data_IF_275963886234
#
_entry.id   IF_275963886234
#
_cell.length_a   1.000
_cell.length_b   1.000
_cell.length_c   1.000
_cell.angle_alpha   90.00
_cell.angle_beta   90.00
_cell.angle_gamma   90.00
#
_symmetry.space_group_name_H-M   'P 1'
#
loop_
_entity.id
_entity.type
_entity.pdbx_description
1 polymer ?
#
# COMPACT_ATOMS: atom_id res chain seq x y z
N UNK A 1 -4.51 -4.40 11.18
CA UNK A 1 -5.99 -4.86 10.80
C UNK A 1 -6.82 -5.09 11.65
N UNK A 2 -6.50 -6.09 12.11
CA UNK A 2 -8.27 -6.72 12.64
C UNK A 2 -8.67 -5.56 13.39
N UNK A 3 -8.18 -4.60 14.02
CA UNK A 3 -8.73 -3.44 14.74
C UNK A 3 -9.81 -2.64 13.56
N UNK A 4 -9.41 -2.75 12.39
CA UNK A 4 -9.98 -1.73 11.40
C UNK A 4 -11.22 -2.64 11.23
N UNK A 5 -10.80 -3.97 10.64
CA UNK A 5 -12.23 -4.94 10.45
C UNK A 5 -13.07 -4.57 11.33
N UNK A 6 -12.80 -4.70 12.49
CA UNK A 6 -13.74 -5.05 13.70
C UNK A 6 -14.91 -3.70 13.84
N UNK A 7 -14.34 -2.71 13.51
CA UNK A 7 -15.08 -1.65 13.71
C UNK A 7 -15.65 -1.45 12.03
N UNK A 8 -15.36 -1.80 11.32
CA UNK A 8 -16.38 -1.88 9.82
C UNK A 8 -17.33 -2.79 10.25
N UNK A 9 -17.59 -3.97 11.43
CA UNK A 9 -18.57 -4.85 11.83
C UNK A 9 -19.36 -4.44 12.47
N UNK A 10 -19.43 -2.94 13.20
CA UNK A 10 -20.12 -1.98 13.45
C UNK A 10 -21.35 -1.74 12.61
N UNK A 11 -22.34 -1.84 13.15
CA UNK A 11 -23.81 -1.62 12.62
C UNK A 11 -24.14 -0.15 12.21
N UNK A 12 -23.61 0.93 13.00
CA UNK A 12 -23.78 2.35 12.71
C UNK A 12 -22.45 2.87 12.11
N UNK A 13 -21.21 1.77 11.45
CA UNK A 13 -19.94 2.57 11.13
C UNK A 13 -20.20 2.70 9.24
N UNK A 14 -19.55 3.97 8.89
CA UNK A 14 -19.65 4.31 7.75
C UNK A 14 -19.41 3.73 6.78
N UNK A 15 -19.67 3.91 5.57
CA UNK A 15 -18.95 2.68 3.88
C UNK A 15 -18.22 2.50 4.18
N UNK A 16 -17.15 3.72 4.25
CA UNK A 16 -16.16 4.17 3.73
C UNK A 16 -14.77 4.65 5.08
N UNK A 17 -13.94 4.28 4.80
CA UNK A 17 -12.82 5.20 6.13
C UNK A 17 -11.92 6.01 4.97
N UNK A 18 -11.65 7.09 5.72
CA UNK A 18 -10.66 7.96 5.57
C UNK A 18 -9.92 8.45 6.31
N UNK A 19 -8.43 7.69 6.32
CA UNK A 19 -7.20 7.85 6.84
C UNK A 19 -6.40 8.94 6.30
N UNK A 20 -6.36 9.88 7.22
CA UNK A 20 -5.45 11.00 6.94
C UNK A 20 -3.77 11.34 7.40
N UNK A 21 -3.07 10.42 6.72
CA UNK A 21 -1.48 10.83 7.46
C UNK A 21 -0.72 11.33 6.40
N UNK A 22 1.09 11.30 6.59
CA UNK A 22 1.71 11.33 5.56
C UNK A 22 2.24 10.47 4.80
N UNK A 23 2.98 10.86 3.56
CA UNK A 23 3.15 9.72 2.45
C UNK A 23 3.98 8.81 3.08
N UNK A 24 5.06 8.80 4.06
CA UNK A 24 5.77 7.36 4.62
C UNK A 24 4.37 6.81 5.25
N UNK A 25 3.73 6.99 5.92
CA UNK A 25 2.37 5.95 6.60
C UNK A 25 1.58 5.33 5.65
N UNK A 26 0.86 6.29 4.75
CA UNK A 26 0.31 5.73 3.95
C UNK A 26 1.29 4.59 2.55
N UNK A 27 2.48 4.78 2.45
CA UNK A 27 3.42 3.49 2.24
C UNK A 27 3.42 2.54 2.44
N UNK A 28 3.74 3.02 4.00
CA UNK A 28 3.79 1.49 5.08
C UNK A 28 2.65 0.88 4.83
N UNK A 29 1.61 1.08 5.38
CA UNK A 29 0.25 1.11 5.04
C UNK A 29 -0.07 -0.20 4.19
N UNK A 30 0.70 0.20 3.04
CA UNK A 30 -0.16 -0.50 1.52
C UNK A 30 1.23 -1.38 1.46
N UNK A 31 2.53 -1.20 1.93
CA UNK A 31 3.07 -2.36 2.05
C UNK A 31 2.39 -3.67 3.09
N UNK A 32 2.16 -3.52 4.07
CA UNK A 32 1.62 -3.96 5.16
C UNK A 32 -0.02 -4.51 4.53
N UNK A 33 -0.82 -3.92 3.56
CA UNK A 33 -2.14 -4.30 3.58
C UNK A 33 -1.60 -5.22 1.97
N UNK A 34 -0.75 -5.62 1.53
CA UNK A 34 -0.60 -5.98 0.31
C UNK A 34 -0.08 -7.26 0.08
N UNK A 35 1.09 -6.65 1.25
CA UNK A 35 1.95 -7.55 1.44
C UNK A 35 3.62 -7.59 0.67
N UNK A 36 3.67 -6.59 0.37
CA UNK A 36 4.94 -5.91 -0.72
C UNK A 36 6.02 -6.22 0.17
N UNK A 37 7.02 -6.56 -1.04
CA UNK A 37 8.43 -6.63 -0.14
C UNK A 37 9.02 -5.51 0.47
N UNK A 38 10.32 -5.18 0.75
CA UNK A 38 10.78 -3.88 1.81
C UNK A 38 11.53 -3.39 0.24
N UNK A 39 11.58 -3.95 -0.86
CA UNK A 39 12.89 -4.16 -2.13
C UNK A 39 11.64 -2.82 -2.74
N UNK A 40 10.12 -3.76 -3.23
CA UNK A 40 9.15 -2.72 -4.10
C UNK A 40 8.92 -1.44 -3.12
N UNK A 41 8.65 -1.24 -1.73
CA UNK A 41 8.07 -0.13 -0.71
C UNK A 41 9.69 0.81 -0.88
N UNK A 42 10.75 0.54 -1.08
CA UNK A 42 11.60 0.98 -0.83
C UNK A 42 11.76 2.03 -2.49
N UNK A 43 11.37 1.34 -3.54
CA UNK A 43 11.38 1.94 -4.79
C UNK A 43 10.33 2.74 -5.05
N UNK A 44 9.38 3.32 -4.39
CA UNK A 44 7.99 4.13 -4.14
C UNK A 44 8.59 5.53 -4.00
N UNK A 45 8.07 6.55 -4.81
CA UNK A 45 8.62 7.61 -4.43
C UNK A 45 6.67 8.32 -3.30
N UNK A 46 7.53 8.98 -2.56
CA UNK A 46 6.18 9.78 -1.67
C UNK A 46 4.91 10.46 -3.11
N UNK A 47 3.54 10.19 -3.00
CA UNK A 47 3.03 10.75 -3.07
C UNK A 47 2.97 12.70 -2.64
N UNK A 48 2.00 13.31 -3.58
CA UNK A 48 2.32 14.64 -3.53
C UNK A 48 1.70 15.69 -2.89
N UNK A 49 1.68 16.29 -2.45
CA UNK A 49 1.18 17.40 -1.29
C UNK A 49 -0.31 16.79 -1.20
N UNK A 50 -1.17 16.46 -0.47
CA UNK A 50 -2.67 15.91 -0.46
C UNK A 50 -3.12 15.21 -1.93
N UNK A 51 -2.52 14.23 -2.31
CA UNK A 51 -2.38 13.57 -2.86
C UNK A 51 -3.34 12.07 -2.53
N UNK A 52 -4.32 11.78 -2.90
CA UNK A 52 -5.63 10.88 -2.74
C UNK A 52 -4.96 9.36 -3.37
N UNK A 53 -5.08 8.51 -2.15
CA UNK A 53 -4.62 6.90 -2.75
C UNK A 53 -6.10 5.93 -2.29
N UNK A 54 -6.66 5.62 -2.66
CA UNK A 54 -8.45 4.67 -2.58
C UNK A 54 -7.91 3.02 -3.06
N UNK A 55 -8.11 2.60 -1.71
CA UNK A 55 -8.05 1.19 -2.02
C UNK A 55 -10.28 0.67 -2.29
N UNK A 56 -9.96 0.08 -3.54
CA UNK A 56 -11.60 -0.18 -3.67
C UNK A 56 -12.00 -1.29 -4.02
N UNK A 57 -12.80 -1.80 -3.17
CA UNK A 57 -13.18 -3.27 -2.92
C UNK A 57 -14.02 -4.06 -4.13
N UNK A 58 -13.25 -5.11 -4.95
CA UNK A 58 -13.29 -5.73 -5.90
C UNK A 58 -14.27 -6.45 -6.08
N UNK A 59 -15.03 -7.35 -7.01
CA UNK A 59 -16.12 -8.40 -6.38
C UNK A 59 -15.71 -9.89 -5.77
N UNK A 60 -14.34 -10.07 -5.64
CA UNK A 60 -13.65 -11.28 -4.63
C UNK A 60 -13.47 -10.48 -3.28
N UNK A 61 -14.22 -9.25 -2.98
CA UNK A 61 -13.73 -8.97 -1.64
C UNK A 61 -12.50 -8.61 -1.27
N UNK A 62 -11.77 -8.26 -1.90
CA UNK A 62 -10.23 -8.01 -1.76
C UNK A 62 -10.17 -6.26 -2.47
N UNK A 63 -9.09 -5.98 -1.92
CA UNK A 63 -9.23 -4.04 -2.31
C UNK A 63 -7.76 -4.28 -3.18
N UNK A 64 -8.11 -3.36 -4.12
CA UNK A 64 -7.39 -2.68 -5.26
C UNK A 64 -6.87 -1.36 -5.26
N UNK A 65 -5.51 -1.44 -5.24
CA UNK A 65 -5.46 0.63 -5.71
C UNK A 65 -5.63 0.96 -6.64
N UNK A 66 -6.36 2.55 -6.03
CA UNK A 66 -6.98 2.53 -7.89
C UNK A 66 -5.97 3.51 -8.75
N UNK A 67 -5.10 4.02 -7.89
CA UNK A 67 -3.35 4.85 -8.52
C UNK A 67 -2.41 3.89 -8.08
N UNK A 68 -1.80 3.85 -8.73
CA UNK A 68 -0.04 3.13 -8.03
C UNK A 68 0.45 4.28 -7.63
N UNK A 69 1.61 3.90 -6.89
CA UNK A 69 2.55 4.64 -6.44
C UNK A 69 3.76 5.10 -7.47
N UNK A 70 4.05 6.33 -7.86
CA UNK A 70 5.13 6.30 -8.84
C UNK A 70 6.63 5.79 -7.97
N UNK A 71 7.30 4.75 -9.15
CA UNK A 71 8.84 4.46 -8.72
C UNK A 71 9.62 5.15 -9.38
N UNK A 72 10.61 5.17 -8.42
CA UNK A 72 11.78 6.42 -8.89
C UNK A 72 12.81 4.79 -9.29
N UNK A 73 12.77 3.52 -9.17
CA UNK A 73 13.36 2.47 -10.03
C UNK A 73 12.46 1.35 -10.12
N UNK A 74 12.25 0.84 -11.43
CA UNK A 74 11.31 -0.13 -11.00
C UNK A 74 11.73 -1.82 -10.61
N UNK A 75 10.95 -1.86 -9.61
CA UNK A 75 10.04 -3.30 -8.57
C UNK A 75 9.27 -4.01 -9.21
N UNK A 76 9.41 -5.35 -8.93
CA UNK A 76 8.64 -6.14 -8.94
C UNK A 76 7.85 -5.99 -7.41
N UNK A 77 6.46 -6.06 -7.19
CA UNK A 77 6.21 -6.27 -5.57
C UNK A 77 6.10 -7.25 -4.53
N UNK A 78 7.03 -8.48 -5.12
CA UNK A 78 7.22 -9.39 -4.54
C UNK A 78 9.41 -10.03 -4.95
N UNK A 79 9.38 -9.16 -5.26
CA UNK A 79 10.92 -9.00 -5.65
C UNK A 79 11.91 -8.64 -4.70
N UNK A 80 12.72 -9.86 -4.11
CA UNK A 80 13.27 -9.87 -2.80
C UNK A 80 15.14 -10.36 -3.37
N UNK A 81 16.04 -9.81 -1.96
CA UNK A 81 17.35 -10.08 -2.68
C UNK A 81 17.74 -11.10 -3.20
N UNK A 82 17.02 -12.51 -3.22
CA UNK A 82 17.09 -13.40 -4.11
C UNK A 82 17.22 -13.47 -5.53
N UNK A 83 16.31 -12.53 -5.98
CA UNK A 83 16.17 -12.09 -7.52
C UNK A 83 17.15 -11.05 -7.65
N UNK A 84 18.11 -9.92 -6.71
CA UNK A 84 18.90 -9.42 -7.64
C UNK A 84 20.30 -9.59 -7.72
N UNK A 85 20.97 -8.82 -8.93
CA UNK A 85 21.46 -8.99 -9.75
C UNK A 85 23.13 -8.70 -8.61
N UNK A 86 24.01 -9.79 -8.00
CA UNK A 86 25.13 -9.67 -7.03
C UNK A 86 25.82 -7.92 -7.41
N UNK A 87 26.04 -7.45 -6.08
CA UNK A 87 26.60 -6.64 -5.88
C UNK A 87 27.61 -6.46 -6.13
N UNK A 88 28.29 -5.92 -7.58
CA UNK A 88 29.39 -5.81 -7.44
C UNK A 88 29.98 -4.54 -7.11
N UNK A 89 30.82 -4.38 -6.12
CA UNK A 89 31.56 -3.33 -5.37
C UNK A 89 32.67 -2.53 -6.34
#
# INVERSE_FOLDING_TARGET
>A
METLYRHWEKPDYAPNTLLVTHGLTMRLFCMRWFHWSVEYFESLNNPGNAELRTLIRNDQDKYDLDTPFSQWVQRSTDETVLNAPPMVF
#
